data_IF_843050740965
#
_entry.id   IF_843050740965
#
_cell.length_a   1.000
_cell.length_b   1.000
_cell.length_c   1.000
_cell.angle_alpha   90.00
_cell.angle_beta   90.00
_cell.angle_gamma   90.00
#
_symmetry.space_group_name_H-M   'P 1'
#
loop_
_entity.id
_entity.type
_entity.pdbx_description
1 polymer ?
#
# COMPACT_ATOMS: atom_id res chain seq x y z
N UNK A 1 32.24 -27.93 36.36
CA UNK A 1 30.57 -27.36 35.96
C UNK A 1 30.83 -25.67 35.67
N UNK A 2 30.69 -25.19 34.86
CA UNK A 2 30.83 -23.75 34.40
C UNK A 2 29.23 -23.43 34.31
N UNK A 3 29.02 -22.52 35.38
CA UNK A 3 27.82 -22.53 36.08
C UNK A 3 27.04 -21.84 34.98
N UNK A 4 25.66 -22.17 35.32
CA UNK A 4 25.07 -21.51 33.38
C UNK A 4 24.67 -20.06 33.92
N UNK A 5 24.61 -19.43 35.14
CA UNK A 5 24.57 -18.37 35.89
C UNK A 5 25.58 -17.51 34.97
N UNK A 6 26.93 -18.04 34.59
CA UNK A 6 27.30 -17.34 33.67
C UNK A 6 27.61 -16.50 32.49
N UNK A 7 26.75 -17.63 31.84
CA UNK A 7 26.04 -17.71 30.64
C UNK A 7 24.78 -16.89 30.86
N UNK A 8 24.19 -16.66 31.63
CA UNK A 8 22.43 -15.57 31.74
C UNK A 8 23.12 -14.02 31.85
N UNK A 9 24.88 -14.03 32.40
CA UNK A 9 25.08 -13.05 33.04
C UNK A 9 25.36 -12.11 31.10
N UNK A 10 25.82 -12.91 30.35
CA UNK A 10 26.07 -12.45 29.12
C UNK A 10 24.92 -12.23 28.11
N UNK A 11 23.86 -12.21 28.40
CA UNK A 11 22.52 -12.51 27.83
C UNK A 11 22.22 -10.62 27.71
N UNK A 12 22.10 -10.18 28.74
CA UNK A 12 21.89 -8.06 28.61
C UNK A 12 23.24 -7.96 27.45
N UNK A 13 24.31 -8.02 27.56
CA UNK A 13 25.43 -7.75 26.38
C UNK A 13 24.84 -8.12 24.73
N UNK A 14 24.97 -9.47 24.69
CA UNK A 14 23.96 -10.03 23.27
C UNK A 14 23.37 -9.67 23.12
N UNK A 15 22.10 -9.32 23.93
CA UNK A 15 20.87 -8.27 23.49
C UNK A 15 21.38 -7.18 23.04
N UNK A 16 22.10 -6.06 23.75
CA UNK A 16 22.65 -4.77 22.99
C UNK A 16 23.13 -4.87 21.81
N UNK A 17 24.57 -5.97 21.45
CA UNK A 17 24.65 -6.08 20.53
C UNK A 17 23.96 -6.72 19.31
N UNK A 18 22.90 -7.23 19.65
CA UNK A 18 21.66 -7.70 18.32
C UNK A 18 21.19 -6.26 18.06
N UNK A 19 20.55 -5.99 19.25
CA UNK A 19 19.65 -4.65 19.23
C UNK A 19 20.42 -3.56 18.05
N UNK A 20 21.92 -2.88 18.31
CA UNK A 20 22.37 -2.23 17.68
C UNK A 20 22.59 -2.48 16.22
N UNK A 21 23.02 -4.07 16.40
CA UNK A 21 23.16 -4.36 14.39
C UNK A 21 22.16 -4.43 13.88
N UNK A 22 20.47 -4.85 14.58
CA UNK A 22 19.50 -4.72 13.98
C UNK A 22 19.43 -2.84 13.03
N UNK A 23 19.34 -2.41 14.52
CA UNK A 23 18.89 -0.63 14.38
C UNK A 23 20.09 -0.19 12.72
N UNK A 24 21.32 -0.92 13.34
CA UNK A 24 22.36 -0.10 11.87
C UNK A 24 21.44 -0.71 10.41
N UNK A 25 21.03 -2.15 10.60
CA UNK A 25 20.73 -3.06 9.38
C UNK A 25 19.88 -2.55 9.11
N UNK A 26 18.78 -2.09 9.44
CA UNK A 26 17.38 -1.97 8.86
C UNK A 26 17.12 -0.80 8.26
N UNK A 27 17.70 0.21 7.71
CA UNK A 27 17.86 1.20 6.85
C UNK A 27 18.31 0.65 6.01
N UNK A 28 18.70 -0.37 5.30
CA UNK A 28 19.57 -1.00 4.33
C UNK A 28 18.55 -1.77 4.19
N UNK A 29 17.44 -2.82 5.00
CA UNK A 29 16.76 -3.86 4.82
C UNK A 29 15.47 -2.90 3.79
N UNK A 30 15.62 -3.75 2.27
CA UNK A 30 14.49 -3.08 1.77
C UNK A 30 13.40 -3.23 2.59
N UNK A 31 12.15 -2.11 3.13
CA UNK A 31 10.65 -2.29 3.54
C UNK A 31 10.47 -2.54 2.56
N UNK A 32 9.63 -3.55 2.48
CA UNK A 32 8.46 -4.24 2.04
C UNK A 32 7.42 -3.45 1.78
N UNK A 33 7.29 -2.38 0.65
CA UNK A 33 6.48 -1.30 0.18
C UNK A 33 5.27 -2.04 0.66
N UNK A 34 4.52 -1.88 1.49
CA UNK A 34 3.15 -2.22 1.93
C UNK A 34 2.20 -1.85 0.30
N UNK A 35 1.94 -2.96 -0.61
CA UNK A 35 1.32 -2.93 -1.53
C UNK A 35 0.08 -1.95 -1.28
N UNK A 36 0.31 -0.61 -1.28
CA UNK A 36 -0.99 0.66 -1.02
C UNK A 36 -0.88 1.59 -2.06
N UNK A 37 0.82 1.83 -2.89
CA UNK A 37 1.36 2.49 -3.80
C UNK A 37 0.89 2.30 -4.92
N UNK A 38 -0.22 1.09 -5.64
CA UNK A 38 -0.49 1.13 -6.59
C UNK A 38 -2.58 0.98 -6.43
N UNK A 39 -2.73 1.44 -5.68
CA UNK A 39 -4.80 1.39 -5.24
C UNK A 39 -4.88 2.66 -5.72
N UNK A 40 -5.16 2.56 -7.20
CA UNK A 40 -5.84 3.78 -8.08
C UNK A 40 -7.79 3.42 -7.68
N UNK A 41 -7.85 2.62 -7.83
CA UNK A 41 -9.48 2.54 -6.92
C UNK A 41 -9.43 2.63 -5.41
N UNK A 42 -10.06 3.61 -4.87
CA UNK A 42 -9.82 3.90 -3.44
C UNK A 42 -11.35 3.51 -3.10
N UNK A 43 -12.19 3.75 -3.49
CA UNK A 43 -13.71 3.57 -3.21
C UNK A 43 -14.47 3.47 -4.19
N UNK A 44 -14.49 3.17 -5.51
CA UNK A 44 -15.45 2.78 -6.30
C UNK A 44 -15.61 1.02 -6.12
N UNK A 45 -16.94 0.85 -6.31
CA UNK A 45 -17.22 -1.00 -6.64
C UNK A 45 -16.62 -1.70 -5.85
N UNK A 46 -16.14 -2.11 -4.83
CA UNK A 46 -14.83 -2.79 -4.56
C UNK A 46 -15.04 -4.42 -4.13
N UNK A 47 -17.17 -4.42 -4.16
CA UNK A 47 -17.75 -5.65 -4.56
C UNK A 47 -17.81 -6.52 -5.61
N UNK A 48 -17.04 -5.47 -6.50
CA UNK A 48 -17.52 -6.12 -7.97
C UNK A 48 -15.53 -6.43 -8.15
N UNK A 49 -15.45 -7.81 -8.62
CA UNK A 49 -13.84 -8.38 -8.95
C UNK A 49 -13.79 -7.30 -10.12
N UNK A 50 -14.32 -6.94 -11.08
CA UNK A 50 -13.52 -5.98 -12.10
C UNK A 50 -14.93 -5.22 -12.63
N UNK A 51 -14.44 -3.68 -12.45
CA UNK A 51 -15.48 -2.78 -12.65
C UNK A 51 -14.87 -2.20 -14.01
N UNK A 52 -16.13 -2.95 -15.00
CA UNK A 52 -16.00 -2.03 -16.29
C UNK A 52 -17.59 -1.40 -16.73
N UNK A 53 -17.57 -0.36 -17.42
CA UNK A 53 -18.07 0.11 -17.74
C UNK A 53 -18.65 0.06 -19.10
N UNK A 54 -19.55 -0.08 -19.66
CA UNK A 54 -20.07 0.14 -21.17
C UNK A 54 -21.20 1.54 -21.27
N UNK A 55 -20.51 2.25 -22.36
CA UNK A 55 -21.32 3.46 -22.72
C UNK A 55 -21.36 3.13 -24.18
N UNK A 56 -23.06 3.17 -24.65
CA UNK A 56 -23.24 3.42 -25.76
C UNK A 56 -23.07 4.74 -26.39
N UNK A 57 -22.63 4.96 -27.76
CA UNK A 57 -22.56 6.42 -28.44
C UNK A 57 -23.67 6.64 -28.39
N UNK A 58 -24.49 6.31 -28.74
CA UNK A 58 -25.96 7.04 -28.74
C UNK A 58 -26.67 7.55 -27.64
N UNK A 59 -26.14 7.43 -26.95
CA UNK A 59 -26.32 7.99 -25.11
C UNK A 59 -25.89 8.95 -25.09
N UNK A 60 -24.40 9.36 -25.89
CA UNK A 60 -24.01 10.80 -25.78
C UNK A 60 -24.38 12.03 -25.95
N UNK A 61 -25.33 12.58 -24.98
CA UNK A 61 -26.32 13.99 -25.04
C UNK A 61 -25.40 15.02 -25.16
N UNK A 62 -24.08 15.40 -25.19
CA UNK A 62 -23.18 16.17 -25.16
C UNK A 62 -22.01 15.69 -25.86
N UNK A 63 -22.02 16.78 -27.14
CA UNK A 63 -20.84 16.55 -27.96
C UNK A 63 -19.10 16.93 -27.58
N UNK A 64 -18.79 16.53 -26.21
CA UNK A 64 -17.85 16.77 -25.06
C UNK A 64 -18.18 16.38 -23.94
N UNK A 65 -18.04 14.57 -23.81
CA UNK A 65 -18.44 13.90 -22.65
C UNK A 65 -16.78 13.51 -22.04
N UNK A 66 -16.50 14.04 -20.93
CA UNK A 66 -15.17 13.35 -20.73
C UNK A 66 -15.19 12.46 -19.51
N UNK A 67 -14.60 11.54 -19.68
CA UNK A 67 -14.73 10.17 -18.52
C UNK A 67 -13.59 10.31 -17.75
N UNK A 68 -14.20 9.70 -16.54
CA UNK A 68 -12.59 9.86 -15.50
C UNK A 68 -11.77 8.82 -15.66
N UNK A 69 -10.41 9.24 -15.74
CA UNK A 69 -9.35 7.98 -15.63
C UNK A 69 -9.36 7.74 -14.65
N UNK A 70 -9.21 8.59 -13.82
CA UNK A 70 -8.41 9.16 -12.33
C UNK A 70 -9.01 8.05 -10.91
N UNK A 71 -10.02 7.67 -11.41
CA UNK A 71 -10.78 6.68 -10.48
C UNK A 71 -10.86 7.65 -9.01
N UNK A 72 -11.07 9.17 -9.31
CA UNK A 72 -11.35 9.56 -7.69
C UNK A 72 -12.54 10.93 -8.09
N UNK A 73 -13.12 10.63 -9.20
CA UNK A 73 -14.70 11.14 -9.46
C UNK A 73 -15.45 10.71 -7.89
N UNK A 74 -16.42 12.09 -7.82
CA UNK A 74 -17.39 11.47 -6.85
C UNK A 74 -18.86 10.26 -8.14
N UNK A 75 -18.47 10.76 -8.77
CA UNK A 75 -19.60 10.07 -9.85
C UNK A 75 -18.63 9.23 -10.39
N UNK A 76 -19.00 7.79 -10.76
CA UNK A 76 -18.28 6.95 -11.12
C UNK A 76 -17.94 7.05 -12.03
N UNK A 77 -18.22 8.03 -13.35
CA UNK A 77 -18.26 7.94 -14.84
C UNK A 77 -17.53 9.36 -15.24
N UNK A 78 -18.04 9.85 -14.55
CA UNK A 78 -17.95 11.97 -15.41
C UNK A 78 -17.04 12.29 -14.67
N UNK A 79 -15.84 12.72 -15.85
CA UNK A 79 -14.48 13.89 -15.20
C UNK A 79 -15.26 15.24 -14.36
N UNK A 80 -15.25 15.18 -12.82
CA UNK A 80 -15.37 16.34 -12.19
C UNK A 80 -14.35 17.07 -11.44
N UNK A 81 -13.35 16.59 -12.03
CA UNK A 81 -11.85 17.20 -11.67
C UNK A 81 -11.65 18.33 -11.89
N UNK A 82 -11.97 19.33 -11.51
CA UNK A 82 -11.88 20.75 -11.14
C UNK A 82 -10.09 20.77 -10.93
#
# INVERSE_FOLDING_TARGET
MRSVSEWLRLLPLLGILALLGYLTIRPFLPKKKKQRDCLINLKIQKENPKVVNEIDIEDLRSTNVCYCRCWRSKTDFQCQCL
#
